data_IF_832880730639
#
_entry.id   IF_832880730639
#
_cell.length_a   1.000
_cell.length_b   1.000
_cell.length_c   1.000
_cell.angle_alpha   90.00
_cell.angle_beta   90.00
_cell.angle_gamma   90.00
#
_symmetry.space_group_name_H-M   'P 1'
#
loop_
_entity.id
_entity.type
_entity.pdbx_description
1 polymer ?
#
# COMPACT_ATOMS: atom_id res chain seq x y z
N UNK A 1 14.10 -2.43 -3.47
CA UNK A 1 13.72 -2.11 -5.10
C UNK A 1 12.71 -1.31 -4.74
N UNK A 2 12.54 -0.09 -5.61
CA UNK A 2 11.59 1.11 -5.52
C UNK A 2 10.63 0.69 -6.85
N UNK A 3 9.47 0.44 -6.42
CA UNK A 3 8.87 0.13 -7.59
C UNK A 3 8.71 1.41 -8.69
N UNK A 4 9.23 1.09 -9.66
CA UNK A 4 8.75 2.00 -11.05
C UNK A 4 7.62 2.48 -11.41
N UNK A 5 7.30 3.85 -10.59
CA UNK A 5 5.81 4.02 -11.67
C UNK A 5 6.01 4.70 -12.83
N UNK A 6 5.15 4.45 -13.49
CA UNK A 6 5.61 5.28 -15.48
C UNK A 6 4.74 6.25 -15.49
N UNK A 7 5.49 7.46 -14.53
CA UNK A 7 5.33 8.48 -14.43
C UNK A 7 6.48 9.80 -14.67
N UNK A 8 7.93 8.86 -13.99
CA UNK A 8 9.25 9.41 -14.73
C UNK A 8 9.77 10.14 -13.46
N UNK A 9 10.98 10.39 -13.44
CA UNK A 9 11.70 10.47 -12.33
C UNK A 9 11.33 11.48 -10.82
N UNK A 10 10.66 12.26 -11.16
CA UNK A 10 9.91 13.21 -10.14
C UNK A 10 8.58 12.41 -9.41
N UNK A 11 7.86 11.97 -10.43
CA UNK A 11 6.74 10.98 -9.70
C UNK A 11 7.50 9.92 -8.93
N UNK A 12 8.09 9.41 -10.11
CA UNK A 12 8.76 7.91 -9.28
C UNK A 12 9.48 8.59 -7.66
N UNK A 13 10.25 9.89 -7.77
CA UNK A 13 10.52 10.01 -6.52
C UNK A 13 9.53 10.48 -5.41
N UNK A 14 8.49 11.47 -6.13
CA UNK A 14 7.08 12.02 -4.97
C UNK A 14 6.68 10.76 -4.52
N UNK A 15 6.30 9.69 -4.89
CA UNK A 15 6.09 7.84 -5.19
C UNK A 15 6.91 7.41 -3.86
N UNK A 16 7.87 7.74 -3.86
CA UNK A 16 8.91 7.17 -2.59
C UNK A 16 8.59 7.62 -1.95
N UNK A 17 8.69 9.09 -1.29
CA UNK A 17 8.95 9.77 -0.59
C UNK A 17 6.93 9.53 0.17
N UNK A 18 6.22 9.69 -0.76
CA UNK A 18 4.80 8.86 0.12
C UNK A 18 4.90 7.78 0.64
N UNK A 19 5.67 6.77 0.34
CA UNK A 19 5.46 5.42 0.56
C UNK A 19 6.43 4.97 2.05
N UNK A 20 7.92 6.18 1.96
CA UNK A 20 8.30 6.38 3.41
C UNK A 20 7.83 7.25 4.13
N UNK A 21 6.75 8.08 4.19
CA UNK A 21 5.99 8.30 5.23
C UNK A 21 5.05 7.48 5.34
N UNK A 22 4.50 6.94 4.82
CA UNK A 22 3.22 6.00 4.99
C UNK A 22 4.35 4.70 5.65
N UNK A 23 5.23 4.23 5.82
CA UNK A 23 5.80 2.77 6.35
C UNK A 23 6.03 3.90 7.68
N UNK A 24 6.87 4.96 7.35
CA UNK A 24 6.76 5.12 8.84
C UNK A 24 5.84 6.09 10.06
N UNK A 25 4.90 6.17 9.66
CA UNK A 25 3.48 6.23 9.98
C UNK A 25 3.14 5.14 10.72
N UNK A 26 2.77 3.88 9.89
CA UNK A 26 2.70 2.50 10.02
C UNK A 26 3.05 1.74 11.23
N UNK A 27 4.58 2.31 11.26
CA UNK A 27 5.50 1.62 12.14
C UNK A 27 5.53 2.49 13.64
N UNK A 28 4.92 3.57 13.60
CA UNK A 28 4.63 4.64 14.50
C UNK A 28 3.43 4.09 15.09
N UNK A 29 2.65 3.67 14.39
CA UNK A 29 1.39 3.13 14.69
C UNK A 29 1.31 1.40 14.95
N UNK A 30 2.68 0.71 15.51
CA UNK A 30 2.74 -0.42 15.35
C UNK A 30 2.15 -1.75 14.55
N UNK A 31 1.86 -0.68 13.53
CA UNK A 31 1.56 -2.10 11.84
C UNK A 31 3.01 -2.42 11.49
N UNK A 32 2.52 -4.08 10.78
CA UNK A 32 3.33 -4.24 9.94
C UNK A 32 2.61 -4.23 8.44
N UNK A 33 3.21 -3.73 7.63
CA UNK A 33 2.64 -3.80 6.19
C UNK A 33 3.16 -4.62 5.55
N UNK A 34 3.80 -5.72 5.92
CA UNK A 34 4.39 -7.04 5.43
C UNK A 34 3.91 -8.14 6.37
N UNK A 35 2.84 -7.98 7.06
CA UNK A 35 2.63 -9.08 8.00
C UNK A 35 2.05 -10.64 7.39
N UNK A 36 1.30 -9.79 5.71
CA UNK A 36 0.08 -10.75 5.22
C UNK A 36 1.17 -11.53 4.50
N UNK A 37 2.46 -11.68 4.42
CA UNK A 37 3.84 -12.36 3.80
C UNK A 37 3.76 -13.90 4.86
N UNK A 38 3.63 -13.37 6.09
CA UNK A 38 3.80 -14.13 7.23
C UNK A 38 2.87 -15.24 7.16
N UNK A 39 1.22 -15.11 6.69
CA UNK A 39 -0.01 -15.90 6.93
C UNK A 39 0.05 -17.51 6.64
N UNK A 40 0.79 -17.43 5.42
CA UNK A 40 1.13 -18.87 4.95
C UNK A 40 1.51 -20.06 5.98
N UNK A 41 2.58 -19.12 6.68
CA UNK A 41 3.20 -19.59 8.01
C UNK A 41 2.50 -19.72 9.50
N UNK A 42 1.91 -18.44 9.83
CA UNK A 42 1.34 -18.51 10.76
C UNK A 42 -0.10 -19.04 11.08
N UNK A 43 -0.68 -19.76 10.13
CA UNK A 43 -1.82 -20.03 9.97
C UNK A 43 -1.41 -21.69 10.76
N UNK A 44 -0.43 -22.43 10.05
CA UNK A 44 -0.11 -23.78 10.45
C UNK A 44 0.72 -23.92 12.03
N UNK A 45 1.35 -22.81 12.53
CA UNK A 45 1.82 -22.57 13.68
C UNK A 45 0.59 -22.00 14.57
N UNK A 46 -0.69 -21.76 14.41
CA UNK A 46 -1.75 -21.44 14.84
C UNK A 46 -2.45 -23.08 15.13
N UNK A 47 -2.32 -23.86 14.31
CA UNK A 47 -2.64 -25.59 14.57
C UNK A 47 -4.04 -25.65 13.51
N UNK A 48 -4.06 -24.95 12.25
CA UNK A 48 -4.43 -24.89 11.02
C UNK A 48 -3.88 -26.15 10.56
N UNK A 49 -4.23 -26.89 9.69
CA UNK A 49 -4.39 -27.71 8.97
C UNK A 49 -4.71 -27.47 7.24
N UNK A 50 -4.04 -28.73 6.30
CA UNK A 50 -4.72 -28.08 4.91
C UNK A 50 -4.36 -26.39 4.26
N UNK A 51 -3.49 -26.31 5.05
CA UNK A 51 -3.38 -24.55 4.54
C UNK A 51 -2.99 -24.42 3.06
N UNK A 52 -4.17 -23.09 2.47
CA UNK A 52 -4.06 -22.78 1.33
C UNK A 52 -3.87 -21.17 1.20
N UNK A 53 -2.93 -20.81 0.40
CA UNK A 53 -2.78 -19.62 0.50
C UNK A 53 -3.11 -18.79 -1.32
N UNK A 54 -3.42 -17.51 -1.34
CA UNK A 54 -3.47 -16.74 -2.70
C UNK A 54 -2.60 -15.47 -2.18
N UNK A 55 -2.28 -14.60 -3.33
CA UNK A 55 -1.65 -12.96 -3.24
C UNK A 55 -2.22 -12.32 -4.52
N UNK A 56 -2.15 -11.62 -4.18
CA UNK A 56 -2.51 -10.26 -5.72
C UNK A 56 -1.91 -9.32 -5.20
N UNK A 57 -1.21 -8.78 -6.40
CA UNK A 57 -1.24 -7.84 -6.74
C UNK A 57 -2.00 -6.83 -8.02
N UNK A 58 -1.88 -5.47 -8.49
CA UNK A 58 -3.00 -5.08 -9.70
C UNK A 58 -2.22 -3.75 -9.94
N UNK A 59 -1.66 -3.47 -11.18
CA UNK A 59 -1.42 -2.13 -11.57
C UNK A 59 -2.91 -1.51 -11.84
N UNK A 60 -2.53 -0.61 -11.32
CA UNK A 60 -4.03 0.51 -11.52
C UNK A 60 -3.78 2.02 -12.17
N UNK A 61 -4.40 1.81 -13.86
CA UNK A 61 -4.35 3.74 -13.87
C UNK A 61 -4.76 4.62 -12.78
N UNK A 62 -4.76 5.48 -12.86
CA UNK A 62 -5.99 6.97 -12.24
C UNK A 62 -7.10 7.23 -12.51
N UNK A 63 -7.49 7.94 -12.11
CA UNK A 63 -9.02 7.28 -12.05
C UNK A 63 -10.38 6.36 -11.63
N UNK A 64 -9.79 5.16 -11.81
CA UNK A 64 -10.27 3.86 -11.58
C UNK A 64 -11.06 3.65 -10.20
N UNK A 65 -11.56 3.08 -9.54
CA UNK A 65 -12.18 2.92 -8.63
C UNK A 65 -11.40 2.58 -7.23
N UNK A 66 -10.02 1.72 -7.10
CA UNK A 66 -8.97 2.22 -6.32
C UNK A 66 -8.23 3.46 -6.08
N UNK A 67 -7.85 3.97 -7.17
CA UNK A 67 -6.89 5.32 -7.36
C UNK A 67 -7.78 5.98 -6.56
N UNK A 68 -9.15 6.35 -6.93
CA UNK A 68 -10.01 7.02 -6.14
C UNK A 68 -10.61 7.03 -4.15
N UNK A 69 -10.11 5.63 -3.88
CA UNK A 69 -10.22 4.67 -2.61
C UNK A 69 -8.62 5.87 -1.72
N UNK A 70 -7.76 5.14 -2.86
CA UNK A 70 -6.15 5.83 -2.30
C UNK A 70 -5.92 7.32 -1.88
N UNK A 71 -6.85 8.14 -2.70
CA UNK A 71 -6.85 9.64 -3.12
C UNK A 71 -7.47 9.77 -1.81
N UNK A 72 -8.46 9.72 -1.37
CA UNK A 72 -9.61 10.03 -0.19
C UNK A 72 -8.46 9.78 1.19
N UNK A 73 -8.24 8.26 1.01
CA UNK A 73 -7.22 7.80 1.99
C UNK A 73 -6.42 8.90 1.93
N UNK A 74 -5.23 9.60 1.24
CA UNK A 74 -3.85 10.38 1.45
C UNK A 74 -4.75 11.47 1.88
N UNK A 75 -6.15 12.09 1.69
CA UNK A 75 -6.38 13.13 1.88
C UNK A 75 -7.17 13.45 3.64
N UNK A 76 -7.46 11.87 3.78
CA UNK A 76 -7.91 11.88 5.20
C UNK A 76 -6.69 11.81 6.47
N UNK A 77 -5.34 11.44 5.91
CA UNK A 77 -4.09 10.99 6.58
C UNK A 77 -3.21 12.36 6.61
N UNK A 78 -3.46 13.33 5.69
CA UNK A 78 -2.71 14.12 4.93
C UNK A 78 -1.52 15.06 6.25
N UNK A 79 -2.31 15.35 7.38
CA UNK A 79 -1.82 15.67 8.27
C UNK A 79 -1.04 15.14 9.12
N UNK A 80 -1.05 13.54 9.87
CA UNK A 80 -0.18 12.55 9.94
C UNK A 80 1.33 11.81 8.94
N UNK A 81 0.89 12.09 7.87
CA UNK A 81 1.61 11.71 6.69
C UNK A 81 2.63 13.15 6.38
N UNK A 82 2.07 14.13 6.50
CA UNK A 82 2.91 15.40 6.57
C UNK A 82 4.08 15.29 7.91
N UNK A 83 3.33 15.46 9.17
CA UNK A 83 3.99 14.87 10.29
C UNK A 83 5.39 14.07 9.86
N UNK A 84 5.24 12.93 9.27
CA UNK A 84 6.12 12.20 9.26
C UNK A 84 7.87 13.32 8.77
N UNK A 85 7.79 14.32 8.17
CA UNK A 85 8.17 15.06 7.13
C UNK A 85 9.29 14.15 5.69
N UNK A 86 8.54 12.86 5.33
CA UNK A 86 9.01 12.34 4.63
C UNK A 86 8.32 12.96 3.31
N UNK A 87 7.54 13.29 3.42
CA UNK A 87 6.53 14.20 2.19
C UNK A 87 5.45 15.51 2.77
N UNK A 88 5.39 16.36 2.07
CA UNK A 88 4.70 17.10 2.42
C UNK A 88 3.44 17.49 2.45
N UNK A 89 2.45 18.30 2.31
CA UNK A 89 0.89 18.53 2.37
C UNK A 89 0.85 18.95 0.90
N UNK A 90 1.71 19.79 0.19
CA UNK A 90 1.37 19.89 -1.16
C UNK A 90 1.53 18.94 -2.11
N UNK A 91 2.89 18.26 -1.70
CA UNK A 91 3.28 17.16 -2.27
C UNK A 91 2.24 15.80 -2.14
N UNK A 92 0.89 15.71 -1.39
CA UNK A 92 0.47 15.16 -0.93
C UNK A 92 -0.74 15.24 -2.10
N UNK A 93 -1.06 16.53 -1.75
CA UNK A 93 -2.29 17.48 -2.71
C UNK A 93 -1.71 16.96 -4.00
N UNK A 94 -0.55 16.93 -4.76
CA UNK A 94 0.18 16.40 -6.15
C UNK A 94 -0.39 15.31 -6.53
N UNK A 95 0.11 14.17 -5.35
CA UNK A 95 -0.87 12.48 -5.41
C UNK A 95 -1.88 12.65 -5.69
N UNK A 96 -3.09 13.33 -5.17
CA UNK A 96 -4.03 13.16 -4.97
C UNK A 96 -4.65 13.71 -6.89
N UNK A 97 -3.58 14.66 -7.42
CA UNK A 97 -4.27 15.18 -8.68
C UNK A 97 -3.38 13.82 -9.88
N UNK A 98 -2.59 13.46 -9.23
CA UNK A 98 -1.76 12.52 -10.08
C UNK A 98 -2.64 11.33 -10.59
N UNK A 99 -3.63 10.47 -8.75
CA UNK A 99 -4.23 9.19 -8.50
C UNK A 99 -5.57 9.66 -9.65
N UNK A 100 -6.15 10.80 -10.05
CA UNK A 100 -7.29 11.02 -11.31
C UNK A 100 -6.79 10.99 -12.49
N UNK A 101 -5.55 10.99 -13.07
CA UNK A 101 -5.03 10.79 -13.84
C UNK A 101 -4.79 9.74 -14.88
N UNK A 102 -5.65 9.34 -15.99
CA UNK A 102 -5.81 8.05 -16.23
C UNK A 102 -4.54 7.24 -17.06
N UNK A 103 -3.58 8.39 -17.27
CA UNK A 103 -1.77 7.77 -17.37
C UNK A 103 -0.95 7.56 -16.83
N UNK A 104 -1.46 7.92 -15.48
CA UNK A 104 -0.76 7.48 -14.00
C UNK A 104 -0.90 6.07 -14.21
N UNK A 105 0.00 5.16 -13.83
CA UNK A 105 -0.23 3.93 -13.36
C UNK A 105 0.63 3.77 -11.96
N UNK A 106 -0.20 2.86 -10.96
CA UNK A 106 0.76 2.42 -9.62
C UNK A 106 0.22 1.17 -9.42
N UNK A 107 1.15 0.60 -8.31
CA UNK A 107 0.76 -0.42 -7.93
C UNK A 107 0.21 -0.78 -6.73
N UNK A 108 -0.99 -1.49 -6.53
CA UNK A 108 -1.45 -1.86 -5.13
C UNK A 108 -0.37 -2.51 -4.19
N UNK A 109 -0.74 -2.26 -3.08
CA UNK A 109 -0.39 -3.05 -1.76
C UNK A 109 -0.57 -4.78 -2.52
N UNK A 110 -0.05 -5.74 -1.81
CA UNK A 110 0.27 -6.81 -1.92
C UNK A 110 -0.76 -7.44 -0.87
N UNK A 111 -2.05 -7.75 -1.40
CA UNK A 111 -3.15 -8.91 -0.79
C UNK A 111 -2.88 -10.35 -0.99
N UNK A 112 -2.72 -10.52 0.53
CA UNK A 112 -2.95 -11.89 0.64
C UNK A 112 -3.80 -12.44 1.31
N UNK A 113 -4.36 -13.60 0.47
CA UNK A 113 -5.44 -14.31 1.58
C UNK A 113 -4.55 -16.02 1.85
N UNK A 114 -5.24 -16.70 3.69
CA UNK A 114 -4.67 -17.38 3.56
C UNK A 114 -6.23 -18.16 4.22
N UNK A 115 -5.83 -19.53 4.29
CA UNK A 115 -7.19 -20.24 4.80
C UNK A 115 -6.62 -21.62 5.08
N UNK A 116 -7.23 -22.64 6.25
CA UNK A 116 -7.12 -23.72 6.32
C UNK A 116 -7.98 -24.30 7.54
N UNK A 117 -8.52 -25.50 7.95
CA UNK A 117 -9.50 -26.07 9.17
C UNK A 117 -8.48 -26.49 10.06
N UNK A 118 -9.54 -26.46 11.10
CA UNK A 118 -8.83 -27.04 12.25
C UNK A 118 -9.43 -28.62 12.24
N UNK A 119 -8.02 -29.51 12.58
CA UNK A 119 -8.94 -31.20 12.98
C UNK A 119 -10.05 -30.85 14.42
N UNK A 120 -10.78 -31.97 14.15
CA UNK A 120 -12.31 -32.18 14.77
C UNK A 120 -11.49 -32.75 16.16
#
# INVERSE_FOLDING_TARGET
>A
MAPATCGGPEIDGLWTRFMAGFQQLADQRGLDLAYGRGLPGDLPAAGLQQVRSDAKVQFNPGGCPLSRVLALSILRMSDPLAGTGAVTAAELDRLVVLLADPSFVWMSQLMVVAWGRREG
#
